data_IF_504305304051
#
_entry.id   IF_504305304051
#
_cell.length_a   1.000
_cell.length_b   1.000
_cell.length_c   1.000
_cell.angle_alpha   90.00
_cell.angle_beta   90.00
_cell.angle_gamma   90.00
#
_symmetry.space_group_name_H-M   'P 1'
#
loop_
_entity.id
_entity.type
_entity.pdbx_description
1 polymer ?
#
# COMPACT_ATOMS: atom_id res chain seq x y z
N UNK A 1 -7.44 14.64 29.53
CA UNK A 1 -6.74 14.45 28.27
C UNK A 1 -6.56 13.22 27.92
N UNK A 2 -7.40 12.35 27.15
CA UNK A 2 -7.66 11.17 26.31
C UNK A 2 -7.62 11.54 25.08
N UNK A 3 -5.75 10.98 24.70
CA UNK A 3 -5.23 11.16 23.34
C UNK A 3 -6.03 11.42 21.89
N UNK A 4 -6.03 12.64 21.07
CA UNK A 4 -6.62 12.32 20.19
C UNK A 4 -5.62 11.26 18.92
N UNK A 5 -6.37 10.03 18.74
CA UNK A 5 -5.71 8.99 17.99
C UNK A 5 -6.31 9.76 17.07
N UNK A 6 -5.86 10.79 16.27
CA UNK A 6 -6.13 10.27 14.69
C UNK A 6 -5.09 9.72 13.94
N UNK A 7 -6.09 8.01 14.43
CA UNK A 7 -5.41 6.48 13.80
C UNK A 7 -5.59 7.56 12.30
N UNK A 8 -4.92 8.21 11.31
CA UNK A 8 -4.36 8.13 10.36
C UNK A 8 -4.14 6.94 9.61
N UNK A 9 -5.54 5.94 8.94
CA UNK A 9 -4.69 4.67 8.65
C UNK A 9 -4.20 4.95 7.65
N UNK A 10 -2.88 4.93 7.46
CA UNK A 10 -2.20 5.08 6.49
C UNK A 10 -2.38 3.82 5.53
N UNK A 11 -2.27 4.17 4.40
CA UNK A 11 -2.75 3.33 3.02
C UNK A 11 -1.66 2.06 3.08
N UNK A 12 -1.81 1.23 3.59
CA UNK A 12 -0.48 0.33 3.43
C UNK A 12 -0.96 -0.92 2.30
N UNK A 13 0.09 -1.43 1.20
CA UNK A 13 0.05 -2.45 -0.04
C UNK A 13 0.16 -3.64 0.48
N UNK A 14 -1.23 -4.02 -0.04
CA UNK A 14 -1.60 -5.70 0.65
C UNK A 14 -0.93 -6.66 0.10
N UNK A 15 0.38 -6.50 -0.68
CA UNK A 15 1.02 -7.23 -1.30
C UNK A 15 2.26 -7.84 -0.25
N UNK A 16 3.17 -6.19 -0.17
CA UNK A 16 4.41 -5.63 0.57
C UNK A 16 4.36 -5.35 2.11
N UNK A 17 3.16 -4.38 2.10
CA UNK A 17 2.96 -4.17 3.34
C UNK A 17 3.38 -2.89 3.45
N UNK A 18 3.89 -2.24 2.41
CA UNK A 18 4.39 -0.97 2.59
C UNK A 18 3.59 0.07 2.39
N UNK A 19 3.90 0.95 3.23
CA UNK A 19 2.92 2.43 3.27
C UNK A 19 2.81 3.44 1.97
N UNK A 20 1.79 4.35 2.14
CA UNK A 20 1.82 4.92 1.04
C UNK A 20 2.81 6.21 0.90
N UNK A 21 3.39 6.33 2.22
CA UNK A 21 4.74 7.31 2.35
C UNK A 21 6.04 6.72 1.89
N UNK A 22 6.23 5.18 1.79
CA UNK A 22 7.13 4.77 1.07
C UNK A 22 7.70 4.16 -0.07
N UNK A 23 5.82 4.40 -1.15
CA UNK A 23 5.70 3.61 -2.34
C UNK A 23 5.61 4.93 -3.14
N UNK A 24 6.64 5.16 -4.46
CA UNK A 24 6.05 6.23 -5.64
C UNK A 24 4.49 6.25 -5.66
N UNK A 25 4.06 5.33 -6.17
CA UNK A 25 2.48 5.28 -6.48
C UNK A 25 1.60 3.87 -5.66
N UNK A 26 0.51 3.83 -4.62
CA UNK A 26 0.06 3.06 -4.35
C UNK A 26 -1.29 3.11 -4.94
N UNK A 27 -2.14 2.00 -5.59
CA UNK A 27 -3.35 2.29 -6.25
C UNK A 27 -4.12 1.49 -5.20
N UNK A 28 -5.25 2.06 -5.44
CA UNK A 28 -6.53 1.56 -4.03
C UNK A 28 -7.54 0.74 -5.15
N UNK A 29 -7.67 -0.40 -5.37
CA UNK A 29 -8.70 -1.47 -5.76
C UNK A 29 -10.05 -1.01 -4.62
N UNK A 30 -10.92 -2.33 -5.00
CA UNK A 30 -12.45 -2.01 -4.06
C UNK A 30 -11.96 -2.36 -2.95
N UNK A 31 -11.17 -3.89 -2.61
CA UNK A 31 -10.40 -4.75 -1.84
C UNK A 31 -9.45 -4.89 -1.17
N UNK A 32 -8.71 -3.80 -2.38
CA UNK A 32 -7.55 -4.65 -2.64
C UNK A 32 -6.04 -2.80 -2.84
N UNK A 33 -5.49 -2.75 -1.68
CA UNK A 33 -4.41 -1.95 -2.43
C UNK A 33 -2.91 -2.25 -2.78
N UNK A 34 -2.63 -1.95 -4.14
CA UNK A 34 -1.47 -2.51 -4.67
C UNK A 34 -0.28 -1.62 -5.30
N UNK A 35 1.24 -1.50 -4.48
CA UNK A 35 2.31 -0.45 -4.78
C UNK A 35 2.77 -0.69 -5.94
N UNK A 36 3.80 0.53 -6.86
CA UNK A 36 4.52 0.35 -8.01
C UNK A 36 5.59 -1.07 -8.60
N UNK A 37 6.02 -1.50 -7.08
CA UNK A 37 7.03 -2.10 -6.89
C UNK A 37 6.35 -3.67 -6.85
N UNK A 38 5.18 -4.02 -6.62
CA UNK A 38 4.38 -5.66 -6.69
C UNK A 38 3.95 -5.42 -7.63
N UNK A 39 3.27 -4.36 -8.40
CA UNK A 39 3.36 -4.52 -10.12
C UNK A 39 4.41 -5.30 -10.70
N UNK A 40 5.65 -4.97 -10.62
CA UNK A 40 6.51 -4.85 -11.08
C UNK A 40 6.82 -6.49 -10.82
N UNK A 41 7.09 -6.27 -9.89
CA UNK A 41 7.70 -7.71 -9.17
C UNK A 41 6.81 -9.27 -9.75
N UNK A 42 5.36 -8.54 -9.95
CA UNK A 42 4.25 -9.87 -10.29
C UNK A 42 4.33 -9.95 -12.04
N UNK A 43 4.58 -9.13 -12.88
CA UNK A 43 4.93 -8.62 -13.74
C UNK A 43 5.93 -9.63 -14.47
N UNK A 44 7.04 -9.57 -13.57
CA UNK A 44 8.57 -10.62 -13.24
C UNK A 44 7.81 -12.26 -13.14
N UNK A 45 7.41 -12.39 -12.73
CA UNK A 45 6.69 -14.13 -12.70
C UNK A 45 6.02 -14.47 -13.32
N UNK A 46 5.37 -13.89 -14.10
CA UNK A 46 3.99 -14.26 -15.02
C UNK A 46 5.13 -14.20 -16.53
N UNK A 47 5.96 -13.31 -16.83
CA UNK A 47 6.90 -13.43 -17.87
C UNK A 47 7.57 -15.29 -18.14
#
# INVERSE_FOLDING_TARGET
MASEETTSRELECSFCGALQSEVKRLIAGPDVYICDVCIRDCMEIIQ
#
